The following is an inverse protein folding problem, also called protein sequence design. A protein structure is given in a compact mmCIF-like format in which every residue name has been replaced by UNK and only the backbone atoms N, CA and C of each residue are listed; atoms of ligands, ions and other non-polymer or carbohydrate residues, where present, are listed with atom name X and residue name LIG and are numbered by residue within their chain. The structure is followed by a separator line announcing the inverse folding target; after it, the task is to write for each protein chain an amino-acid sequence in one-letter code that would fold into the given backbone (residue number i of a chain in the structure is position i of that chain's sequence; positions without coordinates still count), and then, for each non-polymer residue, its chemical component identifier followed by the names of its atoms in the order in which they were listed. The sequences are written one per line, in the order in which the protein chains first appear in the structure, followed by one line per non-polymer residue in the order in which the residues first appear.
data_IF_526392893466
#
_entry.id   IF_526392893466
#
_cell.length_a   1.000
_cell.length_b   1.000
_cell.length_c   1.000
_cell.angle_alpha   90.00
_cell.angle_beta   90.00
_cell.angle_gamma   90.00
#
_symmetry.space_group_name_H-M   'P 1'
#
loop_
_entity.id
_entity.type
_entity.pdbx_description
1 polymer ?
#
# COMPACT_ATOMS: atom_id res chain seq x y z
N UNK A 1 17.63 7.87 2.36
CA UNK A 1 16.97 8.57 1.53
C UNK A 1 15.17 9.31 1.27
N UNK A 2 14.64 8.68 0.73
CA UNK A 2 13.18 9.42 0.75
C UNK A 2 11.96 8.55 2.37
N UNK A 3 12.79 7.27 2.41
CA UNK A 3 11.75 7.00 3.69
C UNK A 3 12.35 7.12 5.18
N UNK A 4 13.04 8.21 5.13
CA UNK A 4 13.74 8.99 6.52
C UNK A 4 13.26 10.26 6.30
N UNK A 5 13.41 10.98 4.76
CA UNK A 5 12.63 12.22 4.75
C UNK A 5 11.21 12.20 5.19
N UNK A 6 10.38 11.25 5.34
CA UNK A 6 8.74 10.78 5.31
C UNK A 6 8.96 10.98 7.22
N UNK A 7 9.65 9.99 7.96
CA UNK A 7 9.80 9.39 9.16
C UNK A 7 8.90 8.47 9.16
N UNK A 8 9.34 7.63 8.21
CA UNK A 8 8.52 6.42 8.34
C UNK A 8 8.13 5.30 9.51
N UNK A 9 7.52 5.45 9.41
CA UNK A 9 7.01 3.96 10.64
C UNK A 9 7.36 2.77 10.56
N UNK A 10 7.48 1.99 11.03
CA UNK A 10 7.84 0.54 11.06
C UNK A 10 6.77 -0.24 10.39
N UNK A 11 5.48 0.78 11.13
CA UNK A 11 4.05 -0.52 11.36
C UNK A 11 3.18 0.08 10.57
N UNK A 12 3.58 0.80 9.64
CA UNK A 12 2.72 1.99 9.04
C UNK A 12 2.99 1.50 7.21
N UNK A 13 1.75 1.26 6.88
CA UNK A 13 2.13 1.00 5.50
C UNK A 13 1.86 2.41 4.26
N UNK A 14 2.60 2.74 3.67
CA UNK A 14 2.93 4.36 3.15
C UNK A 14 2.05 4.36 1.34
N UNK A 15 1.24 4.76 1.29
CA UNK A 15 1.35 4.95 -0.36
C UNK A 15 1.27 6.45 -0.40
N UNK A 16 2.33 7.11 -1.42
CA UNK A 16 2.31 8.10 -1.78
C UNK A 16 2.20 8.14 -3.54
N UNK A 17 1.89 9.25 -3.79
CA UNK A 17 1.15 9.50 -5.08
C UNK A 17 2.37 10.95 -5.76
N UNK A 18 2.63 10.45 -6.68
CA UNK A 18 3.43 11.79 -7.21
C UNK A 18 2.20 11.94 -8.85
N UNK A 19 1.20 12.55 -8.83
CA UNK A 19 0.72 12.74 -9.76
C UNK A 19 0.15 11.55 -10.34
N UNK A 20 0.79 11.12 -11.35
CA UNK A 20 0.38 9.76 -12.11
C UNK A 20 0.91 8.14 -10.95
N UNK A 21 1.99 8.80 -11.01
CA UNK A 21 2.98 7.15 -9.97
C UNK A 21 2.89 7.28 -8.83
N UNK A 22 2.16 6.03 -8.40
CA UNK A 22 2.28 5.83 -7.27
C UNK A 22 3.69 4.91 -6.51
N UNK A 23 4.12 5.17 -5.27
CA UNK A 23 4.99 4.43 -4.46
C UNK A 23 4.40 3.59 -2.94
N UNK A 24 4.39 1.96 -3.08
CA UNK A 24 4.05 2.01 -2.28
C UNK A 24 5.39 1.36 -1.19
N UNK A 25 5.46 1.84 0.02
CA UNK A 25 6.29 1.68 1.16
C UNK A 25 5.23 0.20 2.10
N UNK A 26 5.90 -1.11 2.28
CA UNK A 26 5.06 -1.65 3.05
C UNK A 26 5.45 -1.71 4.28
N UNK A 27 4.38 -2.08 5.67
CA UNK A 27 5.00 -1.85 6.74
C UNK A 27 5.74 -3.37 7.04
N UNK A 28 7.06 -3.02 8.05
CA UNK A 28 8.37 -3.88 7.81
C UNK A 28 7.91 -4.45 9.21
N UNK A 29 7.16 -3.74 10.04
CA UNK A 29 6.42 -5.03 11.45
C UNK A 29 5.15 -4.39 11.32
N UNK A 30 4.16 -5.41 11.95
CA UNK A 30 3.01 -5.51 12.04
C UNK A 30 2.89 -5.96 13.12
N UNK A 31 2.19 -5.04 14.15
CA UNK A 31 1.03 -5.34 15.75
C UNK A 31 -0.12 -6.23 15.26
N UNK A 32 0.06 -7.13 15.64
CA UNK A 32 -1.31 -8.28 15.53
C UNK A 32 -2.45 -7.13 16.53
N UNK A 33 -2.28 -7.08 17.52
CA UNK A 33 -2.93 -6.36 19.05
C UNK A 33 -3.90 -5.17 18.70
N UNK A 34 -3.16 -4.35 17.30
CA UNK A 34 -3.53 -3.03 16.89
C UNK A 34 -3.82 -2.59 15.39
N UNK A 35 -4.78 -2.36 15.27
CA UNK A 35 -5.28 -1.98 13.87
C UNK A 35 -4.09 -1.54 12.79
N UNK A 36 -4.16 -2.24 11.57
CA UNK A 36 -2.84 -2.13 10.96
C UNK A 36 -3.16 -0.20 10.32
N UNK A 37 -2.08 0.37 10.71
CA UNK A 37 -2.05 1.74 10.12
C UNK A 37 -1.68 2.17 8.83
N UNK A 38 -2.14 3.11 8.07
CA UNK A 38 -1.88 3.52 6.78
C UNK A 38 -1.89 4.94 6.30
N UNK A 39 -0.31 5.25 5.82
CA UNK A 39 -0.73 7.30 5.63
C UNK A 39 -0.48 6.99 3.96
N UNK A 40 -1.23 7.65 4.06
CA UNK A 40 -1.44 8.65 2.39
C UNK A 40 -1.18 9.76 2.02
N UNK A 41 -0.10 9.87 1.29
CA UNK A 41 0.78 11.04 1.15
C UNK A 41 0.47 11.32 -0.66
N UNK A 42 0.31 12.58 -1.20
CA UNK A 42 0.12 13.83 -2.25
C UNK A 42 0.84 14.78 -2.23
N UNK A 43 1.13 15.01 -3.38
CA UNK A 43 1.72 16.37 -3.86
C UNK A 43 0.19 17.43 -3.36
N UNK A 44 1.13 18.40 -2.70
CA UNK A 44 -0.27 19.45 -2.03
C UNK A 44 -0.76 20.25 -3.52
N UNK A 45 -1.52 20.68 -3.49
CA UNK A 45 -2.05 21.53 -4.90
C UNK A 45 -1.08 23.05 -4.58
N UNK A 46 -0.29 23.22 -5.57
CA UNK A 46 0.38 24.49 -5.74
C UNK A 46 -0.93 26.07 -5.81
N UNK A 47 -1.20 26.18 -4.65
CA UNK A 47 -1.97 27.76 -4.44
C UNK A 47 -1.21 29.26 -4.35
N UNK A 48 -1.19 29.64 -5.38
CA UNK A 48 -0.40 30.95 -5.38
C UNK A 48 -0.73 31.88 -4.52
N UNK A 49 -1.29 31.78 -2.64
CA UNK A 49 -0.77 32.82 -1.93
C UNK A 49 -0.80 32.78 -0.85
N UNK A 50 -0.22 31.85 -0.32
CA UNK A 50 0.50 31.68 1.26
C UNK A 50 1.53 30.38 1.26
N UNK A 51 2.22 29.90 0.01
CA UNK A 51 3.51 29.22 -0.15
C UNK A 51 4.03 30.64 -0.05
N UNK A 52 5.29 30.78 1.32
CA UNK A 52 6.07 31.53 1.10
C UNK A 52 7.05 30.84 0.37
N UNK A 53 7.28 30.17 -1.08
CA UNK A 53 8.44 30.08 -1.87
C UNK A 53 9.50 30.63 -1.39
N UNK A 54 9.77 30.78 -0.60
CA UNK A 54 11.32 31.53 -0.16
C UNK A 54 12.02 30.98 -1.22
N UNK A 55 12.24 31.75 -2.83
CA UNK A 55 13.29 31.30 -3.81
C UNK A 55 14.38 30.89 -2.83
N UNK A 56 14.87 29.76 -3.10
CA UNK A 56 15.81 29.26 -2.71
C UNK A 56 15.46 27.50 -2.23
N UNK A 57 14.14 26.92 -1.78
CA UNK A 57 13.97 25.34 -1.12
C UNK A 57 14.19 24.53 -2.15
N UNK A 58 14.98 23.86 -1.56
CA UNK A 58 14.46 22.37 -2.29
C UNK A 58 13.38 21.56 -2.02
N UNK A 59 12.37 21.85 -1.01
CA UNK A 59 11.40 20.93 -0.82
C UNK A 59 10.35 21.29 -1.15
N UNK A 60 9.13 20.14 -1.29
CA UNK A 60 8.21 19.92 -2.27
C UNK A 60 6.93 19.60 -0.76
N UNK A 61 6.45 20.53 -0.48
CA UNK A 61 5.22 20.55 0.00
C UNK A 61 3.93 18.96 -0.24
N UNK A 62 4.11 18.53 0.45
CA UNK A 62 3.09 17.64 0.49
C UNK A 62 1.99 17.19 1.41
N UNK A 63 0.55 16.53 1.48
CA UNK A 63 -0.82 16.71 2.16
C UNK A 63 -0.26 14.46 2.38
N UNK A 64 -0.74 14.64 3.90
CA UNK A 64 0.09 13.90 4.81
C UNK A 64 -1.32 12.78 5.13
N UNK A 65 -2.23 12.19 5.16
CA UNK A 65 -3.60 11.24 5.79
C UNK A 65 -3.31 10.18 6.50
N UNK A 66 -3.05 10.54 7.77
CA UNK A 66 -3.13 9.45 9.04
C UNK A 66 -4.23 8.09 8.85
N UNK A 67 -4.85 7.18 8.89
CA UNK A 67 -5.58 6.47 9.13
C UNK A 67 -5.56 4.80 9.88
N UNK A 68 -6.53 4.63 10.52
CA UNK A 68 -6.45 3.08 10.77
C UNK A 68 -6.72 2.35 10.18
N UNK A 69 -6.71 0.99 9.45
CA UNK A 69 -7.27 -0.17 8.81
C UNK A 69 -8.78 -0.81 9.69
N UNK A 70 -9.63 -0.62 8.57
CA UNK A 70 -10.73 -0.72 9.74
C UNK A 70 -11.37 -1.99 9.07
N UNK A 71 -11.16 -2.61 8.06
CA UNK A 71 -10.92 -4.17 6.70
C UNK A 71 -10.40 -3.86 5.76
N UNK A 72 -9.85 -5.21 5.47
CA UNK A 72 -9.32 -5.26 4.31
C UNK A 72 -9.85 -6.60 3.99
N UNK A 73 -10.13 -6.20 2.18
CA UNK A 73 -10.72 -7.68 1.72
C UNK A 73 -10.25 -7.17 0.22
N UNK A 74 -10.05 -8.87 -0.26
CA UNK A 74 -9.93 -8.34 -1.92
C UNK A 74 -10.97 -8.42 -2.72
N UNK A 75 -11.09 -7.52 -3.54
CA UNK A 75 -12.39 -7.45 -4.04
C UNK A 75 -12.40 -7.49 -5.74
N UNK A 76 -13.10 -8.25 -6.34
CA UNK A 76 -13.25 -7.83 -8.09
C UNK A 76 -14.34 -7.01 -8.63
N UNK A 77 -13.33 -6.27 -9.35
CA UNK A 77 -14.34 -5.37 -10.31
C UNK A 77 -14.45 -6.02 -11.77
N UNK A 78 -15.07 -5.23 -12.86
CA UNK A 78 -15.48 -5.46 -14.24
C UNK A 78 -14.63 -4.39 -14.66
N UNK A 79 -13.74 -4.51 -15.69
CA UNK A 79 -12.62 -3.95 -16.27
C UNK A 79 -13.43 -2.97 -16.85
N UNK A 80 -15.28 -2.92 -17.55
CA UNK A 80 -15.90 -1.80 -17.89
C UNK A 80 -16.00 -0.95 -17.31
N UNK A 81 -15.76 -1.26 -15.60
CA UNK A 81 -16.21 -0.28 -14.46
C UNK A 81 -15.37 0.74 -14.12
N UNK A 82 -14.13 0.65 -14.99
CA UNK A 82 -12.76 1.66 -14.95
C UNK A 82 -13.47 2.79 -15.76
N UNK A 83 -13.45 4.08 -15.24
CA UNK A 83 -13.24 5.13 -16.35
C UNK A 83 -12.24 5.28 -17.13
N UNK A 84 -12.14 5.73 -18.20
CA UNK A 84 -11.33 5.96 -18.85
C UNK A 84 -10.37 7.11 -18.69
N UNK A 85 -8.93 6.92 -19.09
CA UNK A 85 -8.61 6.07 -19.74
C UNK A 85 -7.91 5.07 -18.77
N UNK A 86 -8.25 4.05 -17.61
CA UNK A 86 -7.59 3.35 -17.62
C UNK A 86 -8.11 1.57 -17.66
N UNK A 87 -8.75 1.82 -18.69
CA UNK A 87 -9.67 0.62 -19.77
C UNK A 87 -8.51 0.02 -20.44
N UNK A 88 -7.33 0.54 -20.74
CA UNK A 88 -6.64 0.14 -21.77
C UNK A 88 -5.05 -0.01 -21.31
N UNK A 89 -4.60 0.39 -20.09
CA UNK A 89 -3.40 0.15 -19.90
C UNK A 89 -3.28 -1.56 -19.60
N UNK A 90 -2.56 -2.14 -20.28
CA UNK A 90 -2.15 -3.45 -19.95
C UNK A 90 -1.37 -3.68 -18.76
N UNK A 91 -1.96 -3.69 -17.86
CA UNK A 91 -1.57 -4.39 -16.26
C UNK A 91 -1.28 -5.54 -16.21
N UNK A 92 0.11 -5.45 -16.79
CA UNK A 92 0.48 -7.43 -16.83
C UNK A 92 1.18 -6.64 -15.32
N UNK A 93 0.78 -7.74 -14.36
CA UNK A 93 0.93 -7.68 -12.83
C UNK A 93 2.69 -8.12 -13.15
N UNK A 94 3.72 -7.42 -12.68
CA UNK A 94 5.01 -7.59 -12.64
C UNK A 94 4.99 -9.07 -11.47
N UNK A 95 5.44 -10.20 -12.18
CA UNK A 95 5.60 -11.19 -11.21
C UNK A 95 6.78 -10.93 -10.63
N UNK A 96 7.00 -9.78 -9.71
CA UNK A 96 8.33 -10.00 -8.60
C UNK A 96 8.06 -11.14 -8.26
N UNK A 97 8.58 -12.52 -8.59
CA UNK A 97 8.89 -13.50 -8.04
C UNK A 97 10.26 -13.31 -6.86
N UNK A 98 9.46 -13.26 -5.46
CA UNK A 98 10.56 -12.93 -4.22
C UNK A 98 9.76 -13.63 -3.04
N UNK A 99 8.89 -14.38 -3.35
CA UNK A 99 8.08 -15.34 -2.25
C UNK A 99 8.54 -16.81 -2.65
N UNK A 100 9.92 -17.55 -1.92
CA UNK A 100 9.61 -19.00 -1.97
C UNK A 100 9.25 -19.68 -1.20
N UNK A 101 8.07 -19.98 -1.04
CA UNK A 101 7.07 -20.96 -0.31
C UNK A 101 8.05 -22.41 -0.02
N UNK A 102 7.90 -22.94 1.09
CA UNK A 102 8.62 -23.99 1.02
C UNK A 102 7.51 -25.08 0.89
N UNK A 103 7.32 -25.81 -0.26
CA UNK A 103 7.01 -27.24 -0.77
C UNK A 103 6.88 -28.48 -0.02
N UNK A 104 5.78 -28.38 1.27
CA UNK A 104 5.81 -29.62 2.04
C UNK A 104 4.53 -29.99 2.67
N UNK A 105 4.00 -30.71 1.52
CA UNK A 105 2.98 -31.57 1.75
C UNK A 105 2.38 -32.21 2.98
N UNK A 106 1.82 -32.60 3.74
CA UNK A 106 1.25 -33.16 4.94
C UNK A 106 -0.16 -32.95 4.84
N UNK A 107 -1.04 -33.90 4.03
CA UNK A 107 -2.79 -33.57 4.49
C UNK A 107 -3.07 -34.23 5.72
N UNK A 108 -3.65 -33.94 6.91
CA UNK A 108 -4.42 -34.42 8.28
C UNK A 108 -5.42 -35.39 7.93
N UNK A 109 -4.85 -36.47 7.77
CA UNK A 109 -5.86 -37.81 8.03
C UNK A 109 -6.55 -37.77 8.95
N UNK A 110 -8.34 -37.73 8.84
CA UNK A 110 -9.13 -38.26 10.04
C UNK A 110 -9.03 -38.69 10.38
N UNK A 111 -8.59 -39.91 11.64
CA UNK A 111 -9.17 -41.64 11.65
C UNK A 111 -10.49 -41.73 12.35
N UNK A 112 -11.55 -42.44 11.31
CA UNK A 112 -12.88 -42.92 11.83
C UNK A 112 -12.99 -44.09 13.16
N UNK A 113 -13.59 -43.51 13.99
CA UNK A 113 -13.75 -44.54 15.18
C UNK A 113 -14.62 -45.80 14.89
N UNK A 114 -14.39 -46.66 14.61
CA UNK A 114 -15.20 -47.61 14.58
C UNK A 114 -15.21 -48.58 16.00
N UNK A 115 -16.34 -49.11 16.43
CA UNK A 115 -17.26 -49.13 17.83
C UNK A 115 -16.36 -51.22 17.20
N UNK A 116 -15.64 -51.74 18.50
CA UNK A 116 -16.53 -52.81 18.98
C UNK A 116 -16.27 -52.86 20.52
#
# INVERSE_FOLDING_TARGET
MFSEAINRQDDTMYIVSFRQDHLVFPATKSNVTQRPKVSLMMMAPSNDTTVNVTKGEESISMIQIDCQVMDTKHINIKKSSLPSPFVDSSYRPSSSNGYTQPSGGHTPSIPTRNAK
#
